data_IF_463972015582
#
_entry.id   IF_463972015582
#
_cell.length_a   1.000
_cell.length_b   1.000
_cell.length_c   1.000
_cell.angle_alpha   90.00
_cell.angle_beta   90.00
_cell.angle_gamma   90.00
#
_symmetry.space_group_name_H-M   'P 1'
#
loop_
_entity.id
_entity.type
_entity.pdbx_description
1 polymer ?
#
# COMPACT_ATOMS: atom_id res chain seq x y z
N UNK A 1 -31.67 63.03 -16.45
CA UNK A 1 -30.84 61.90 -17.06
C UNK A 1 -30.64 61.08 -15.94
N UNK A 2 -32.12 60.72 -14.85
CA UNK A 2 -32.30 59.00 -14.19
C UNK A 2 -33.45 58.55 -14.18
N UNK A 3 -34.26 59.66 -15.09
CA UNK A 3 -35.71 58.70 -15.43
C UNK A 3 -36.10 58.01 -16.51
N UNK A 4 -34.53 58.25 -17.52
CA UNK A 4 -34.86 57.21 -18.85
C UNK A 4 -33.88 55.56 -18.85
N UNK A 5 -33.63 55.80 -17.79
CA UNK A 5 -33.26 54.30 -17.38
C UNK A 5 -34.15 53.17 -16.84
N UNK A 6 -34.99 53.73 -16.04
CA UNK A 6 -36.14 52.59 -15.57
C UNK A 6 -37.25 52.46 -16.75
N UNK A 7 -37.28 52.76 -17.46
CA UNK A 7 -38.27 52.49 -18.85
C UNK A 7 -37.68 51.39 -19.54
N UNK A 8 -36.44 51.07 -19.12
CA UNK A 8 -35.81 50.26 -20.28
C UNK A 8 -35.46 48.74 -19.50
N UNK A 9 -35.69 48.85 -18.41
CA UNK A 9 -35.90 47.32 -17.09
C UNK A 9 -37.34 46.75 -17.51
N UNK A 10 -38.53 47.36 -17.20
CA UNK A 10 -39.84 46.54 -17.77
C UNK A 10 -39.98 45.42 -18.51
N UNK A 11 -39.49 46.01 -19.99
CA UNK A 11 -39.43 44.65 -20.81
C UNK A 11 -39.19 44.09 -21.69
N UNK A 12 -37.87 43.83 -20.39
CA UNK A 12 -37.47 42.02 -20.40
C UNK A 12 -37.61 41.20 -19.76
N UNK A 13 -39.17 41.28 -18.61
CA UNK A 13 -39.21 40.12 -18.33
C UNK A 13 -40.36 39.10 -19.02
N UNK A 14 -40.81 39.54 -20.16
CA UNK A 14 -41.63 38.50 -21.16
C UNK A 14 -40.94 37.20 -21.42
N UNK A 15 -40.34 36.33 -20.59
CA UNK A 15 -40.09 35.17 -21.44
C UNK A 15 -38.40 35.00 -21.69
N UNK A 16 -38.48 34.32 -20.80
CA UNK A 16 -37.18 33.13 -20.64
C UNK A 16 -37.66 31.68 -19.70
N UNK A 17 -38.21 30.94 -20.16
CA UNK A 17 -38.28 29.50 -19.05
C UNK A 17 -37.21 29.35 -18.23
N UNK A 18 -37.34 28.43 -17.10
CA UNK A 18 -36.23 28.37 -16.45
C UNK A 18 -35.32 27.46 -17.07
N UNK A 19 -34.20 27.23 -16.97
CA UNK A 19 -33.42 25.77 -17.38
C UNK A 19 -33.38 25.20 -16.78
N UNK A 20 -33.60 23.48 -16.31
CA UNK A 20 -33.57 22.90 -15.39
C UNK A 20 -32.08 22.39 -15.24
N UNK A 21 -31.01 22.89 -15.62
CA UNK A 21 -29.40 23.13 -15.49
C UNK A 21 -28.94 23.64 -14.84
N UNK A 22 -29.24 24.98 -14.18
CA UNK A 22 -29.08 25.88 -13.12
C UNK A 22 -29.12 24.71 -11.95
N UNK A 23 -30.08 24.37 -11.64
CA UNK A 23 -30.17 23.30 -10.26
C UNK A 23 -29.31 22.24 -9.76
N UNK A 24 -28.90 21.71 -11.12
CA UNK A 24 -27.85 20.95 -11.46
C UNK A 24 -26.50 21.44 -11.02
N UNK A 25 -26.10 22.44 -11.65
CA UNK A 25 -24.89 22.95 -11.19
C UNK A 25 -24.95 23.65 -10.07
N UNK A 26 -25.91 24.07 -9.22
CA UNK A 26 -25.74 24.76 -8.23
C UNK A 26 -25.62 22.98 -6.80
N UNK A 27 -26.00 21.87 -7.52
CA UNK A 27 -25.98 20.69 -6.21
C UNK A 27 -24.58 20.30 -6.44
N UNK A 28 -23.67 20.61 -7.94
CA UNK A 28 -22.23 20.53 -7.50
C UNK A 28 -21.77 21.74 -6.45
N UNK A 29 -22.26 22.85 -6.29
CA UNK A 29 -21.70 23.82 -5.65
C UNK A 29 -21.76 23.66 -4.22
N UNK A 30 -22.72 22.80 -3.82
CA UNK A 30 -23.42 22.52 -1.99
C UNK A 30 -22.52 21.65 -1.72
N UNK A 31 -22.42 20.57 -2.67
CA UNK A 31 -21.04 19.63 -2.46
C UNK A 31 -19.45 20.00 -2.15
N UNK A 32 -19.17 21.17 -2.69
CA UNK A 32 -18.17 21.91 -2.54
C UNK A 32 -17.65 22.84 -0.89
N UNK A 33 -19.11 23.50 -0.72
CA UNK A 33 -19.20 23.56 0.62
C UNK A 33 -19.24 23.13 1.68
N UNK A 34 -19.19 21.73 1.58
CA UNK A 34 -18.97 20.53 2.46
C UNK A 34 -17.60 20.59 2.56
N UNK A 35 -16.27 20.92 1.99
CA UNK A 35 -15.06 20.82 2.00
C UNK A 35 -14.41 21.74 2.93
N UNK A 36 -14.62 22.73 2.47
CA UNK A 36 -14.33 24.52 2.81
C UNK A 36 -14.59 24.61 4.15
N UNK A 37 -15.56 24.27 5.26
CA UNK A 37 -15.22 24.19 5.99
C UNK A 37 -14.35 23.33 7.69
N UNK A 38 -13.27 22.65 6.55
CA UNK A 38 -12.18 21.92 7.26
C UNK A 38 -11.20 22.56 6.95
N UNK A 39 -11.14 23.72 6.42
CA UNK A 39 -9.86 24.21 6.45
C UNK A 39 -9.48 25.75 7.67
N UNK A 40 -10.69 25.70 7.83
CA UNK A 40 -10.94 27.14 9.04
C UNK A 40 -10.88 26.48 10.66
N UNK A 41 -10.83 25.29 10.90
CA UNK A 41 -10.15 25.00 12.54
C UNK A 41 -8.84 25.74 12.50
N UNK A 42 -8.84 27.26 13.12
CA UNK A 42 -7.92 27.94 13.91
C UNK A 42 -7.59 27.13 14.79
N UNK A 43 -6.36 26.86 15.36
CA UNK A 43 -6.17 26.04 16.69
C UNK A 43 -6.12 26.63 17.69
N UNK A 44 -7.50 26.34 18.34
CA UNK A 44 -8.17 26.47 19.18
C UNK A 44 -7.36 25.18 20.65
N UNK A 45 -6.90 25.51 21.32
CA UNK A 45 -5.83 24.61 22.84
C UNK A 45 -7.14 23.86 23.52
N UNK A 46 -8.15 23.22 22.86
CA UNK A 46 -8.96 22.17 23.81
C UNK A 46 -8.41 21.18 24.02
N UNK A 47 -8.28 20.09 24.80
CA UNK A 47 -7.50 19.15 25.81
C UNK A 47 -8.08 18.40 25.05
N UNK A 48 -8.27 17.66 23.95
CA UNK A 48 -8.55 16.87 22.86
C UNK A 48 -7.65 15.83 23.67
N UNK A 49 -8.66 14.63 24.93
CA UNK A 49 -8.17 13.16 25.05
C UNK A 49 -8.01 12.67 24.11
N UNK A 50 -7.29 12.34 23.46
CA UNK A 50 -7.61 11.64 22.37
C UNK A 50 -7.68 10.08 22.72
N UNK A 51 -9.44 9.89 22.45
CA UNK A 51 -9.95 8.82 22.13
C UNK A 51 -9.04 7.65 20.98
N UNK A 52 -8.51 6.74 21.57
CA UNK A 52 -7.89 5.88 20.68
C UNK A 52 -9.11 5.01 20.00
N UNK A 53 -9.08 5.35 18.77
CA UNK A 53 -10.07 4.39 17.89
C UNK A 53 -10.37 2.87 17.70
N UNK A 54 -11.50 2.41 18.23
CA UNK A 54 -11.71 1.05 18.30
C UNK A 54 -10.86 0.44 16.81
N UNK A 55 -10.12 -0.51 16.77
CA UNK A 55 -9.40 -0.96 15.95
C UNK A 55 -10.40 -2.18 15.85
N UNK A 56 -10.86 -2.81 14.56
CA UNK A 56 -11.17 -3.82 14.02
C UNK A 56 -10.52 -5.23 13.73
N UNK A 57 -9.98 -5.75 14.92
CA UNK A 57 -9.35 -7.19 15.18
C UNK A 57 -9.46 -7.99 14.14
N UNK A 58 -9.16 -8.63 13.37
CA UNK A 58 -9.07 -9.80 12.40
C UNK A 58 -8.86 -11.14 13.14
N UNK A 59 -9.53 -12.16 12.58
CA UNK A 59 -9.11 -13.38 13.32
C UNK A 59 -7.65 -14.49 12.92
N UNK A 60 -7.11 -14.63 13.86
CA UNK A 60 -5.26 -14.52 13.59
C UNK A 60 -5.47 -16.66 13.40
N UNK A 61 -4.18 -16.68 12.79
CA UNK A 61 -4.27 -17.98 12.86
C UNK A 61 -3.50 -18.39 14.21
N UNK A 62 -3.82 -20.09 14.63
CA UNK A 62 -3.48 -20.78 16.21
C UNK A 62 -2.32 -20.10 16.31
N UNK A 63 -1.27 -20.32 15.63
CA UNK A 63 0.17 -20.06 15.75
C UNK A 63 0.58 -18.66 16.28
N UNK A 64 -1.01 -17.66 16.02
CA UNK A 64 -0.07 -16.06 16.42
C UNK A 64 -1.69 -15.59 17.51
N UNK A 65 -0.97 -14.24 18.43
CA UNK A 65 -1.73 -14.24 19.71
C UNK A 65 -2.09 -12.47 19.49
N UNK A 66 -3.32 -11.68 19.57
CA UNK A 66 -3.06 -10.79 20.49
C UNK A 66 -2.26 -9.95 21.66
N UNK A 67 -1.86 -9.32 21.71
CA UNK A 67 -1.19 -8.96 23.04
C UNK A 67 -1.12 -7.12 22.58
N UNK A 68 -1.24 -6.44 24.16
CA UNK A 68 -1.56 -5.20 24.33
C UNK A 68 -0.41 -4.27 24.91
N UNK A 69 -0.04 -3.33 24.22
CA UNK A 69 1.41 -2.75 24.77
C UNK A 69 0.74 -1.67 25.88
N UNK A 70 -0.16 -1.36 26.28
CA UNK A 70 -1.05 -0.50 27.29
C UNK A 70 -1.94 -1.12 27.96
N UNK A 71 -2.41 0.03 29.06
CA UNK A 71 -3.34 -0.72 30.12
C UNK A 71 -4.93 -0.55 28.67
N UNK A 72 -5.76 -1.21 29.69
CA UNK A 72 -7.40 -1.01 28.80
C UNK A 72 -7.02 -1.59 27.30
N UNK A 73 -6.22 -2.37 27.12
CA UNK A 73 -6.03 -3.37 25.87
C UNK A 73 -5.78 -1.97 24.61
N UNK A 74 -5.35 -1.56 24.71
CA UNK A 74 -4.80 -0.29 23.70
C UNK A 74 -3.06 -0.85 23.19
N UNK A 75 -3.03 -0.52 22.31
CA UNK A 75 -1.86 -0.36 21.35
C UNK A 75 -2.07 -2.01 20.96
N UNK A 76 -2.69 -2.63 20.16
CA UNK A 76 -2.60 -4.51 19.94
C UNK A 76 -1.35 -4.25 19.02
N UNK A 77 -0.64 -5.58 19.43
CA UNK A 77 0.50 -5.83 18.25
C UNK A 77 -0.13 -7.60 18.68
N UNK A 78 0.60 -8.14 17.23
CA UNK A 78 0.46 -9.92 16.75
C UNK A 78 1.79 -10.47 17.45
N UNK A 79 2.05 -11.38 18.72
CA UNK A 79 2.92 -12.50 18.61
C UNK A 79 2.65 -13.92 18.63
N UNK A 80 3.62 -14.50 18.80
CA UNK A 80 3.76 -15.86 18.56
C UNK A 80 3.18 -16.24 20.04
N UNK A 81 1.58 -17.24 19.75
CA UNK A 81 0.95 -18.23 21.11
C UNK A 81 2.30 -19.25 21.60
N UNK A 82 3.24 -19.32 20.90
CA UNK A 82 4.12 -20.52 21.81
C UNK A 82 5.00 -20.04 22.28
N UNK A 83 4.92 -18.45 22.62
CA UNK A 83 6.02 -18.21 24.27
C UNK A 83 5.73 -18.13 24.84
N UNK A 84 6.88 -18.53 26.09
CA UNK A 84 6.46 -19.15 27.73
C UNK A 84 6.67 -17.10 28.15
N UNK A 85 6.20 -17.25 29.14
CA UNK A 85 5.68 -16.37 29.80
C UNK A 85 6.71 -15.13 30.19
N UNK A 86 7.81 -16.05 30.28
CA UNK A 86 9.36 -15.23 30.38
C UNK A 86 9.50 -14.42 29.07
N UNK A 87 9.60 -15.22 27.84
CA UNK A 87 9.73 -14.42 26.53
C UNK A 87 8.75 -13.53 26.09
N UNK A 88 7.52 -13.69 26.64
CA UNK A 88 6.21 -12.80 26.47
C UNK A 88 6.67 -11.28 27.18
N UNK A 89 7.31 -11.37 28.07
CA UNK A 89 7.29 -10.09 28.86
C UNK A 89 8.87 -9.64 28.51
N UNK A 90 9.67 -10.11 28.55
CA UNK A 90 10.87 -9.58 27.61
C UNK A 90 10.72 -8.99 26.51
N UNK A 91 10.17 -9.31 25.50
CA UNK A 91 9.34 -8.71 24.24
C UNK A 91 8.32 -7.94 24.36
N UNK A 92 7.83 -7.79 25.57
CA UNK A 92 6.44 -6.87 25.54
C UNK A 92 7.52 -5.35 26.00
N UNK A 93 8.84 -5.77 27.17
CA UNK A 93 9.42 -4.86 27.36
C UNK A 93 9.93 -3.94 26.77
N UNK A 94 11.03 -5.04 25.23
CA UNK A 94 11.14 -4.06 24.47
C UNK A 94 10.55 -3.39 23.35
N UNK A 95 9.55 -4.14 22.82
CA UNK A 95 8.14 -3.43 22.45
C UNK A 95 7.83 -2.32 22.82
N UNK A 96 7.62 -2.24 24.27
CA UNK A 96 6.64 -1.00 24.97
C UNK A 96 8.10 0.20 25.00
N UNK A 97 9.21 -0.04 24.91
CA UNK A 97 10.43 1.05 24.90
C UNK A 97 10.09 1.79 23.66
N UNK A 98 9.87 0.57 22.04
CA UNK A 98 10.13 0.85 21.02
C UNK A 98 8.60 0.94 20.27
N UNK A 99 7.60 1.89 21.18
CA UNK A 99 6.40 2.05 20.84
C UNK A 99 6.44 3.24 19.50
N UNK A 100 6.99 4.03 19.73
CA UNK A 100 7.33 4.77 18.39
C UNK A 100 7.61 4.74 17.18
N UNK A 101 7.78 3.33 17.44
CA UNK A 101 8.21 2.50 15.54
C UNK A 101 7.15 2.10 15.21
N UNK A 102 6.12 1.79 16.03
CA UNK A 102 4.82 0.72 15.67
C UNK A 102 3.76 1.71 15.53
N UNK A 103 2.86 2.35 14.35
CA UNK A 103 1.62 2.69 14.19
C UNK A 103 0.43 2.37 13.65
N UNK A 104 -0.58 2.40 14.44
CA UNK A 104 -2.11 2.03 14.21
C UNK A 104 -2.58 2.80 13.47
N UNK A 105 -2.49 3.97 12.92
CA UNK A 105 -3.25 4.79 12.11
C UNK A 105 -2.69 5.95 11.11
N UNK A 106 -3.00 6.41 10.50
CA UNK A 106 -2.53 7.20 8.93
C UNK A 106 -1.43 8.09 9.35
N UNK A 107 -2.10 8.63 10.61
CA UNK A 107 -2.11 10.14 11.18
C UNK A 107 -0.57 9.81 12.08
N UNK A 108 -0.08 8.47 12.20
CA UNK A 108 1.10 7.90 13.13
C UNK A 108 2.41 8.62 12.01
N UNK A 109 1.55 8.72 10.35
CA UNK A 109 2.85 8.52 9.53
C UNK A 109 3.61 10.17 9.80
N UNK A 110 4.29 10.32 10.45
CA UNK A 110 5.89 11.63 10.38
C UNK A 110 5.97 11.41 8.76
N UNK A 111 6.83 10.25 8.93
CA UNK A 111 7.61 9.33 7.67
C UNK A 111 9.15 10.35 7.35
N UNK A 112 9.76 9.39 6.32
CA UNK A 112 11.21 9.93 6.75
C UNK A 112 11.51 11.00 6.28
N UNK A 113 12.79 11.29 6.87
CA UNK A 113 13.37 12.58 6.72
C UNK A 113 13.82 12.86 4.58
N UNK A 114 13.76 13.67 4.42
CA UNK A 114 14.04 13.70 2.76
C UNK A 114 15.26 13.87 2.97
N UNK A 115 16.12 14.30 3.59
CA UNK A 115 17.81 13.89 3.57
C UNK A 115 18.59 13.11 3.71
N UNK A 116 17.06 11.76 4.19
CA UNK A 116 17.55 10.53 3.74
C UNK A 116 17.28 9.54 2.60
N UNK A 117 15.91 10.39 2.18
CA UNK A 117 15.40 9.82 1.07
C UNK A 117 14.60 10.75 0.50
N UNK A 118 14.78 11.34 -0.80
CA UNK A 118 13.68 11.93 -0.91
C UNK A 118 13.25 11.33 -3.27
N UNK A 119 12.06 10.97 -3.16
CA UNK A 119 11.69 10.46 -4.51
C UNK A 119 11.24 11.16 -5.65
N UNK A 120 12.31 11.11 -6.20
CA UNK A 120 12.48 12.00 -7.80
C UNK A 120 11.81 11.34 -9.22
N UNK A 121 11.13 12.18 -10.42
CA UNK A 121 10.60 11.95 -11.17
C UNK A 121 11.14 12.55 -12.41
N UNK A 122 12.35 12.17 -12.85
CA UNK A 122 13.29 12.56 -13.78
C UNK A 122 12.43 11.88 -15.24
N UNK A 123 12.38 12.84 -15.58
CA UNK A 123 11.37 12.85 -16.93
C UNK A 123 12.54 12.46 -18.77
N UNK A 124 11.92 11.86 -19.52
CA UNK A 124 12.67 11.90 -20.92
C UNK A 124 12.61 13.44 -20.97
N UNK A 125 14.21 13.40 -22.26
CA UNK A 125 14.36 14.34 -22.16
C UNK A 125 13.17 15.73 -23.52
N UNK A 126 12.51 14.72 -24.06
CA UNK A 126 11.12 15.26 -24.95
C UNK A 126 9.84 15.17 -24.40
N UNK A 127 10.00 14.77 -22.91
CA UNK A 127 8.58 14.30 -22.52
C UNK A 127 7.77 15.32 -22.60
N UNK A 128 6.19 15.58 -22.48
CA UNK A 128 5.39 16.34 -22.69
C UNK A 128 4.23 15.85 -22.23
N UNK A 129 3.89 17.17 -20.95
CA UNK A 129 3.03 16.60 -19.70
C UNK A 129 1.56 16.36 -20.53
N UNK A 130 0.71 15.51 -19.54
CA UNK A 130 0.04 14.17 -19.92
C UNK A 130 -1.54 14.79 -19.14
N UNK A 131 -2.40 15.02 -20.14
CA UNK A 131 -3.68 15.37 -19.24
C UNK A 131 -4.91 14.41 -19.40
N UNK A 132 -5.03 13.14 -18.61
CA UNK A 132 -5.96 12.24 -19.06
C UNK A 132 -7.58 12.66 -18.57
N UNK A 133 -8.61 12.56 -19.13
CA UNK A 133 -10.04 12.82 -18.37
C UNK A 133 -10.17 12.02 -17.60
N UNK A 134 -11.13 12.58 -16.34
CA UNK A 134 -12.10 11.47 -15.13
C UNK A 134 -12.26 10.25 -15.86
N UNK A 135 -12.59 9.09 -15.35
CA UNK A 135 -13.06 8.08 -15.65
C UNK A 135 -14.50 8.38 -14.76
N UNK A 136 -15.52 7.94 -15.48
CA UNK A 136 -17.28 7.69 -14.75
C UNK A 136 -17.19 6.46 -13.89
N UNK A 137 -17.52 6.37 -12.34
CA UNK A 137 -17.16 5.68 -11.31
C UNK A 137 -19.04 5.19 -11.20
N UNK A 138 -19.42 4.31 -10.69
CA UNK A 138 -20.69 4.04 -10.39
C UNK A 138 -21.35 4.27 -8.76
N UNK A 139 -22.31 4.92 -8.52
CA UNK A 139 -22.11 5.54 -6.64
C UNK A 139 -21.25 5.28 -5.80
N UNK A 140 -21.73 3.54 -6.40
CA UNK A 140 -20.69 2.86 -4.96
C UNK A 140 -19.12 3.64 -4.88
N UNK A 141 -18.91 2.94 -6.38
CA UNK A 141 -17.22 3.33 -6.26
C UNK A 141 -16.78 4.56 -5.78
N UNK A 142 -18.12 5.53 -6.06
CA UNK A 142 -17.47 7.07 -5.83
C UNK A 142 -17.35 6.93 -4.50
N UNK A 143 -18.20 6.32 -3.30
CA UNK A 143 -18.27 6.32 -2.24
C UNK A 143 -16.50 6.24 -1.87
N UNK A 144 -16.16 5.19 -2.11
CA UNK A 144 -14.95 4.13 -1.88
C UNK A 144 -13.71 4.98 -2.05
N UNK A 145 -13.98 6.25 -2.74
CA UNK A 145 -12.84 7.08 -3.49
C UNK A 145 -12.83 8.18 -2.67
N UNK A 146 -14.23 8.78 -2.48
CA UNK A 146 -14.62 9.64 -1.26
C UNK A 146 -13.84 9.29 0.10
N UNK A 147 -14.04 8.57 0.42
CA UNK A 147 -13.73 7.91 1.91
C UNK A 147 -12.00 7.95 1.55
N UNK A 148 -11.55 7.33 0.87
CA UNK A 148 -9.97 7.00 0.89
C UNK A 148 -9.18 8.38 0.24
N UNK A 149 -9.58 9.48 -1.01
CA UNK A 149 -9.58 10.92 -0.93
C UNK A 149 -9.54 11.60 0.40
N UNK A 150 -10.50 11.80 1.15
CA UNK A 150 -10.59 12.15 2.08
C UNK A 150 -9.49 11.89 3.67
N UNK A 151 -9.32 10.35 3.66
CA UNK A 151 -8.16 9.86 4.75
C UNK A 151 -6.56 10.13 4.37
N UNK A 152 -5.97 10.18 3.29
CA UNK A 152 -5.22 10.88 2.28
C UNK A 152 -4.83 12.43 2.80
N UNK A 153 -6.01 13.63 2.43
CA UNK A 153 -6.31 14.48 2.42
C UNK A 153 -6.21 15.26 4.44
N UNK A 154 -6.42 14.29 5.26
CA UNK A 154 -6.44 14.31 6.40
C UNK A 154 -4.77 14.58 7.14
N UNK A 155 -4.50 13.53 6.45
CA UNK A 155 -2.89 12.78 6.86
C UNK A 155 -2.08 13.93 5.79
N UNK A 156 -2.49 14.40 5.45
CA UNK A 156 -1.63 15.77 4.74
C UNK A 156 -0.84 14.93 3.25
N UNK A 157 -1.08 13.82 2.77
CA UNK A 157 -0.37 12.86 2.13
C UNK A 157 -0.78 13.57 0.79
N UNK A 158 -1.45 13.87 0.30
CA UNK A 158 -2.37 14.80 -0.43
C UNK A 158 -2.56 16.16 -0.21
N UNK A 159 -2.51 16.80 -1.51
CA UNK A 159 -3.36 18.33 -1.40
C UNK A 159 -4.18 18.64 -2.64
N UNK A 160 -5.19 19.32 -2.76
CA UNK A 160 -5.81 19.79 -3.85
C UNK A 160 -4.55 21.12 -4.71
N UNK A 161 -5.08 20.64 -6.09
CA UNK A 161 -4.14 21.63 -6.68
C UNK A 161 -5.35 22.15 -7.90
N UNK A 162 -5.07 23.37 -8.28
CA UNK A 162 -6.18 23.70 -9.02
C UNK A 162 -6.28 24.03 -10.39
N UNK A 163 -4.90 24.06 -11.21
CA UNK A 163 -3.92 23.52 -12.25
C UNK A 163 -3.40 23.14 -12.68
N UNK A 164 -2.89 21.79 -13.44
CA UNK A 164 -1.72 20.29 -13.64
C UNK A 164 -1.71 20.06 -14.80
N UNK A 165 -0.70 20.63 -15.37
CA UNK A 165 -0.18 19.98 -17.02
C UNK A 165 -0.27 18.19 -17.01
N UNK A 166 0.02 17.57 -15.64
CA UNK A 166 -0.06 16.21 -15.67
C UNK A 166 -1.55 15.92 -14.77
N UNK A 167 -2.26 15.03 -15.53
CA UNK A 167 -3.00 14.68 -14.94
C UNK A 167 -3.36 13.02 -15.15
N UNK A 168 -3.30 12.18 -14.41
CA UNK A 168 -4.00 10.69 -14.18
C UNK A 168 -5.31 10.37 -13.78
N UNK A 169 -6.00 9.47 -14.24
CA UNK A 169 -7.13 9.88 -13.57
C UNK A 169 -7.22 8.08 -12.38
N UNK A 170 -8.09 8.16 -11.58
CA UNK A 170 -8.62 7.72 -10.42
C UNK A 170 -8.90 6.10 -10.97
N UNK A 171 -8.63 4.87 -10.74
CA UNK A 171 -9.10 3.63 -11.20
C UNK A 171 -9.37 2.79 -10.02
N UNK A 172 -10.54 2.37 -9.73
CA UNK A 172 -11.18 1.57 -8.49
C UNK A 172 -10.53 0.13 -9.34
N UNK A 173 -10.38 -0.73 -8.37
CA UNK A 173 -10.20 -1.70 -8.62
C UNK A 173 -10.57 -2.71 -7.32
N UNK A 174 -11.31 -3.79 -7.52
CA UNK A 174 -11.17 -4.83 -6.92
C UNK A 174 -9.68 -5.67 -5.72
N UNK A 175 -9.80 -5.65 -4.55
CA UNK A 175 -9.03 -6.57 -3.42
C UNK A 175 -9.11 -7.47 -3.93
N UNK A 176 -7.94 -8.49 -4.63
CA UNK A 176 -7.71 -9.71 -4.60
C UNK A 176 -8.07 -10.55 -3.87
N UNK A 177 -9.17 -11.47 -3.73
CA UNK A 177 -8.72 -11.96 -2.25
C UNK A 177 -8.79 -13.75 -3.23
N UNK A 178 -8.78 -15.18 -2.65
CA UNK A 178 -8.75 -16.45 -2.83
C UNK A 178 -9.83 -16.34 -3.82
N UNK A 179 -9.59 -17.33 -5.21
CA UNK A 179 -10.61 -18.03 -6.03
C UNK A 179 -11.51 -18.87 -5.08
N UNK A 180 -12.49 -18.76 -4.72
CA UNK A 180 -13.95 -19.82 -4.79
C UNK A 180 -14.38 -20.44 -5.69
N UNK A 181 -14.28 -21.21 -5.88
CA UNK A 181 -14.65 -22.53 -6.90
C UNK A 181 -16.29 -21.98 -5.98
N UNK A 182 -16.73 -21.85 -7.07
CA UNK A 182 -18.67 -21.61 -7.06
C UNK A 182 -19.39 -22.30 -7.86
N UNK A 183 -20.35 -23.33 -7.47
CA UNK A 183 -21.42 -23.90 -8.28
C UNK A 183 -22.85 -23.20 -8.86
N UNK A 184 -22.65 -23.01 -10.11
CA UNK A 184 -23.46 -22.11 -10.86
C UNK A 184 -25.09 -23.57 -10.63
N UNK A 185 -26.44 -22.84 -10.58
CA UNK A 185 -27.50 -23.29 -10.64
C UNK A 185 -27.23 -24.49 -12.42
N UNK A 186 -26.04 -25.02 -12.53
CA UNK A 186 -26.24 -25.76 -13.50
C UNK A 186 -25.18 -26.78 -13.51
N UNK A 187 -24.71 -27.07 -12.02
CA UNK A 187 -23.56 -27.32 -11.67
C UNK A 187 -22.15 -27.06 -11.88
N UNK A 188 -21.93 -26.22 -13.29
CA UNK A 188 -20.71 -25.89 -12.97
C UNK A 188 -19.93 -25.04 -12.04
N UNK A 189 -18.85 -25.37 -12.08
CA UNK A 189 -17.97 -24.95 -10.74
C UNK A 189 -16.98 -23.87 -11.75
N UNK A 190 -17.91 -22.28 -11.14
CA UNK A 190 -17.18 -21.34 -11.75
C UNK A 190 -15.90 -20.45 -10.47
N UNK A 191 -14.87 -20.96 -11.22
CA UNK A 191 -13.80 -19.75 -10.35
C UNK A 191 -14.63 -18.46 -9.97
N UNK A 192 -15.04 -18.39 -8.85
CA UNK A 192 -15.36 -16.54 -8.95
C UNK A 192 -14.67 -16.38 -7.59
N UNK A 193 -14.24 -14.62 -8.16
CA UNK A 193 -13.97 -14.27 -7.21
C UNK A 193 -14.61 -13.44 -5.72
N UNK A 194 -14.37 -13.56 -4.85
CA UNK A 194 -15.27 -12.66 -3.77
C UNK A 194 -14.61 -11.49 -3.76
N UNK A 195 -15.40 -10.15 -3.87
CA UNK A 195 -14.91 -9.26 -3.53
C UNK A 195 -14.33 -8.88 -2.15
N UNK A 196 -13.14 -8.69 -1.30
CA UNK A 196 -13.27 -8.10 0.05
C UNK A 196 -12.90 -7.16 0.24
N UNK A 197 -13.10 -5.86 -0.69
CA UNK A 197 -12.79 -4.56 -0.64
C UNK A 197 -12.67 -4.31 -2.17
N UNK A 198 -12.44 -3.10 -1.83
CA UNK A 198 -11.84 -1.90 -3.34
C UNK A 198 -10.32 -1.39 -2.74
N UNK A 199 -9.63 -1.11 -4.10
CA UNK A 199 -8.66 -0.28 -3.86
C UNK A 199 -8.52 1.17 -5.05
N UNK A 200 -8.18 1.98 -4.14
CA UNK A 200 -7.94 3.25 -5.02
C UNK A 200 -6.44 3.48 -5.64
N UNK A 201 -6.91 2.96 -6.83
CA UNK A 201 -5.56 3.16 -7.77
C UNK A 201 -5.15 4.13 -8.82
N UNK A 202 -3.95 5.16 -8.66
CA UNK A 202 -3.76 5.99 -9.82
C UNK A 202 -3.65 5.34 -11.16
N UNK A 203 -3.79 5.46 -12.14
CA UNK A 203 -3.48 4.95 -13.31
C UNK A 203 -2.45 5.92 -13.54
N UNK A 204 -1.13 5.94 -13.60
CA UNK A 204 0.06 6.22 -13.63
C UNK A 204 0.78 5.71 -15.29
N UNK A 205 0.09 5.13 -15.84
CA UNK A 205 1.28 4.36 -16.84
C UNK A 205 1.13 5.17 -18.25
N UNK A 206 0.70 6.17 -18.41
CA UNK A 206 1.27 7.50 -19.36
C UNK A 206 2.38 8.41 -18.91
N UNK A 207 1.98 8.37 -17.38
CA UNK A 207 3.24 9.07 -16.94
C UNK A 207 4.84 8.49 -16.52
N UNK A 208 4.54 7.36 -16.68
CA UNK A 208 5.43 5.50 -16.67
C UNK A 208 6.19 6.21 -17.59
N UNK A 209 5.65 6.17 -18.90
CA UNK A 209 6.18 5.98 -20.02
C UNK A 209 6.98 6.77 -20.69
N UNK A 210 6.89 8.14 -19.78
CA UNK A 210 7.78 9.58 -20.15
C UNK A 210 8.54 9.64 -18.88
N UNK A 211 8.46 8.39 -18.10
CA UNK A 211 9.78 9.15 -17.22
C UNK A 211 10.71 7.82 -17.26
N UNK A 212 11.84 8.49 -16.95
CA UNK A 212 13.32 7.94 -17.10
C UNK A 212 13.09 6.48 -16.10
N UNK A 213 13.71 5.05 -16.39
CA UNK A 213 14.02 4.04 -15.71
C UNK A 213 14.98 4.23 -14.80
N UNK A 214 15.14 4.25 -13.66
CA UNK A 214 15.44 3.87 -12.65
C UNK A 214 16.48 2.39 -12.61
N UNK A 215 17.99 2.15 -12.64
CA UNK A 215 18.63 0.90 -12.96
C UNK A 215 19.10 0.48 -11.79
N UNK A 216 18.17 0.55 -10.31
CA UNK A 216 18.56 -0.05 -9.69
C UNK A 216 18.41 -0.90 -9.40
N UNK A 217 20.06 -2.32 -8.67
CA UNK A 217 19.81 -3.90 -8.82
C UNK A 217 18.54 -4.11 -7.44
N UNK A 218 17.86 -4.54 -7.98
CA UNK A 218 17.02 -5.48 -6.79
C UNK A 218 17.43 -6.84 -6.41
N UNK A 219 17.69 -6.98 -5.04
CA UNK A 219 17.77 -8.09 -4.69
C UNK A 219 17.19 -9.18 -5.25
N UNK A 220 18.41 -10.60 -5.19
CA UNK A 220 17.96 -11.64 -6.05
C UNK A 220 16.78 -12.25 -5.05
N UNK A 221 15.49 -12.62 -4.89
CA UNK A 221 14.88 -13.27 -4.23
C UNK A 221 15.30 -14.71 -3.41
N UNK A 222 15.74 -15.12 -4.50
CA UNK A 222 16.22 -16.56 -4.23
C UNK A 222 17.63 -16.26 -2.89
N UNK A 223 18.02 -14.86 -3.10
CA UNK A 223 19.50 -15.08 -2.16
C UNK A 223 19.30 -14.23 -1.12
N UNK A 224 18.38 -13.91 -1.14
CA UNK A 224 17.25 -12.80 0.16
C UNK A 224 16.50 -14.29 0.91
N UNK A 225 15.80 -15.33 0.33
CA UNK A 225 15.20 -16.48 0.48
C UNK A 225 16.39 -17.50 1.59
N UNK A 226 17.67 -17.64 0.79
CA UNK A 226 18.86 -18.47 1.20
C UNK A 226 19.29 -18.04 2.46
N UNK A 227 19.42 -16.44 2.54
CA UNK A 227 20.11 -15.87 3.73
C UNK A 227 19.18 -16.24 4.95
N UNK A 228 17.93 -15.41 4.67
CA UNK A 228 16.93 -15.54 5.99
C UNK A 228 16.81 -17.08 6.52
N UNK A 229 16.40 -18.12 5.80
CA UNK A 229 16.35 -19.63 6.06
C UNK A 229 17.32 -20.36 7.47
N UNK A 230 16.28 -20.93 7.60
CA UNK A 230 17.07 -22.29 8.08
C UNK A 230 17.14 -21.66 10.08
N UNK A 231 16.67 -20.20 10.55
CA UNK A 231 16.59 -19.66 11.58
C UNK A 231 15.41 -20.52 12.15
N UNK A 232 15.74 -20.78 13.94
CA UNK A 232 14.49 -20.86 14.91
C UNK A 232 13.10 -19.98 14.93
N UNK A 233 14.04 -18.64 15.02
CA UNK A 233 12.96 -17.44 15.75
C UNK A 233 13.48 -16.63 14.86
N UNK A 234 11.89 -15.60 14.40
CA UNK A 234 11.37 -14.65 13.17
C UNK A 234 10.97 -13.58 13.66
N UNK A 235 11.26 -12.07 13.76
CA UNK A 235 9.78 -11.05 13.57
C UNK A 235 10.15 -10.73 12.12
N UNK A 236 8.89 -10.70 11.31
CA UNK A 236 8.23 -10.21 10.21
C UNK A 236 7.57 -8.80 10.44
N UNK A 237 8.59 -7.55 9.87
CA UNK A 237 7.89 -6.40 10.05
C UNK A 237 7.29 -5.90 8.39
N UNK A 238 6.47 -4.92 8.82
CA UNK A 238 6.12 -4.79 7.55
C UNK A 238 6.11 -3.11 7.51
N UNK A 239 6.76 -1.91 6.76
CA UNK A 239 6.03 -0.93 6.80
C UNK A 239 4.84 -0.32 6.40
N UNK A 240 4.66 0.93 7.73
CA UNK A 240 3.11 1.00 7.48
C UNK A 240 2.64 1.86 6.11
N UNK A 241 1.93 1.01 5.42
CA UNK A 241 2.05 2.19 3.84
C UNK A 241 2.98 2.28 2.93
N UNK A 242 4.40 1.87 3.29
CA UNK A 242 5.62 2.15 3.25
C UNK A 242 5.77 3.43 2.03
N UNK A 243 5.28 3.23 1.28
CA UNK A 243 5.78 4.25 0.41
C UNK A 243 5.45 5.67 0.74
N UNK A 244 4.05 6.00 0.82
CA UNK A 244 3.58 7.03 1.91
C UNK A 244 4.64 7.76 2.71
N UNK A 245 5.63 7.00 3.63
CA UNK A 245 6.83 7.33 4.30
C UNK A 245 7.53 8.01 3.62
N UNK A 246 7.97 7.68 2.47
CA UNK A 246 9.04 8.95 1.76
C UNK A 246 8.20 9.97 0.97
N UNK A 247 8.83 11.44 1.01
CA UNK A 247 8.62 12.19 0.42
C UNK A 247 8.92 12.13 -0.99
N UNK A 248 7.87 13.35 -2.17
CA UNK A 248 8.46 13.76 -3.45
C UNK A 248 8.96 14.76 -3.47
N UNK A 249 10.30 14.79 -4.18
CA UNK A 249 10.31 16.79 -4.51
C UNK A 249 9.89 17.54 -4.69
N UNK A 250 9.84 18.25 -4.21
CA UNK A 250 8.56 19.48 -4.16
C UNK A 250 8.38 20.18 -5.87
N UNK A 251 9.51 19.97 -6.45
CA UNK A 251 8.93 20.32 -8.21
C UNK A 251 8.50 19.12 -8.84
N UNK A 252 8.47 17.69 -8.29
CA UNK A 252 8.46 16.20 -8.62
C UNK A 252 6.55 16.28 -8.49
N UNK A 253 5.65 16.78 -7.39
CA UNK A 253 4.88 16.83 -6.91
C UNK A 253 3.72 16.67 -7.29
N UNK A 254 3.91 17.72 -8.72
CA UNK A 254 2.96 18.14 -10.05
C UNK A 254 2.78 17.15 -10.61
N UNK A 255 3.78 16.44 -11.23
CA UNK A 255 3.84 15.58 -11.87
C UNK A 255 2.67 14.00 -11.27
N UNK A 256 2.68 14.48 -10.21
CA UNK A 256 1.59 13.01 -9.75
C UNK A 256 0.10 13.43 -9.33
N UNK A 257 -0.40 14.50 -9.95
CA UNK A 257 -1.50 14.85 -9.59
C UNK A 257 -2.84 13.92 -10.37
N UNK A 258 -3.71 13.56 -10.22
CA UNK A 258 -4.42 12.73 -9.81
C UNK A 258 -6.55 13.14 -10.14
N UNK A 259 -7.00 13.28 -10.37
CA UNK A 259 -8.53 13.85 -10.92
C UNK A 259 -9.04 12.47 -10.81
N UNK A 260 -10.14 13.02 -9.99
CA UNK A 260 -11.67 11.86 -9.25
C UNK A 260 -12.74 13.22 -9.51
N UNK A 261 -14.16 12.56 -9.15
CA UNK A 261 -15.22 13.23 -8.91
C UNK A 261 -15.43 14.24 -8.01
N UNK A 262 -14.33 14.08 -7.32
CA UNK A 262 -14.79 15.07 -6.14
C UNK A 262 -13.24 16.61 -6.27
N UNK A 263 -12.47 16.28 -7.49
CA UNK A 263 -11.22 17.68 -7.41
C UNK A 263 -10.74 16.80 -8.05
N UNK A 264 -9.69 17.47 -7.73
CA UNK A 264 -8.22 17.60 -8.42
C UNK A 264 -6.85 17.28 -7.66
N UNK A 265 -6.39 16.52 -7.06
CA UNK A 265 -5.15 16.42 -6.12
C UNK A 265 -3.67 16.55 -6.57
N UNK A 266 -2.78 16.45 -5.95
CA UNK A 266 -1.52 16.10 -6.04
C UNK A 266 -0.94 15.22 -4.69
N UNK A 267 0.42 14.54 -5.08
CA UNK A 267 1.15 13.55 -3.91
C UNK A 267 2.15 14.34 -3.14
N UNK A 268 1.82 14.56 -2.09
CA UNK A 268 3.87 15.15 -1.21
C UNK A 268 4.55 14.02 -0.95
N UNK A 269 3.92 12.71 -0.81
CA UNK A 269 4.50 11.43 -0.47
C UNK A 269 4.07 10.96 -1.46
N UNK A 270 5.32 9.46 -1.71
CA UNK A 270 5.12 8.57 -2.88
C UNK A 270 4.07 7.73 -3.34
N UNK A 271 3.39 7.94 -4.51
CA UNK A 271 2.09 7.10 -4.29
C UNK A 271 2.63 5.85 -4.87
N UNK A 272 1.58 4.76 -4.66
CA UNK A 272 2.17 3.24 -5.44
C UNK A 272 1.37 3.59 -6.94
N UNK A 273 1.97 2.87 -7.42
CA UNK A 273 2.03 2.96 -9.26
C UNK A 273 2.73 3.42 -10.31
N UNK A 274 3.50 4.49 -9.16
CA UNK A 274 4.77 5.12 -9.85
C UNK A 274 6.01 4.19 -10.17
N UNK A 275 6.38 3.94 -11.40
CA UNK A 275 7.39 3.05 -12.09
C UNK A 275 8.56 2.97 -11.23
N UNK A 276 9.32 4.04 -10.58
CA UNK A 276 10.83 4.06 -9.53
C UNK A 276 10.15 3.65 -8.89
N UNK A 277 9.14 4.00 -8.05
CA UNK A 277 9.06 3.60 -6.36
C UNK A 277 9.59 2.65 -5.85
N UNK A 278 9.59 1.35 -6.47
CA UNK A 278 9.56 0.48 -5.68
C UNK A 278 11.67 0.42 -5.39
N UNK A 279 11.73 1.19 -6.62
CA UNK A 279 13.88 1.16 -6.69
C UNK A 279 14.19 2.18 -5.41
N UNK A 280 13.31 3.41 -5.59
CA UNK A 280 13.45 4.19 -4.60
C UNK A 280 13.52 3.72 -3.41
N UNK A 281 12.59 3.23 -2.62
CA UNK A 281 12.33 2.83 -1.63
C UNK A 281 13.22 1.46 -1.41
N UNK A 282 13.15 0.33 -2.09
CA UNK A 282 14.42 -0.32 -1.52
C UNK A 282 15.78 0.41 -1.42
N UNK A 283 16.32 1.26 -2.15
CA UNK A 283 17.13 2.29 -1.70
C UNK A 283 17.51 3.18 -0.73
N UNK A 284 16.06 3.36 -0.13
CA UNK A 284 15.93 4.17 1.02
C UNK A 284 16.36 2.95 2.37
N UNK A 285 15.50 2.11 1.84
CA UNK A 285 15.73 0.57 3.28
C UNK A 285 17.24 0.78 3.35
N UNK A 286 17.78 -0.21 2.35
CA UNK A 286 19.09 -0.14 2.31
C UNK A 286 20.84 0.43 2.96
N UNK A 287 19.99 2.41 2.26
CA UNK A 287 20.67 3.21 3.38
C UNK A 287 20.07 3.33 4.88
N UNK A 288 19.23 2.88 5.56
CA UNK A 288 18.60 2.74 6.37
C UNK A 288 19.26 1.95 7.37
N UNK A 289 19.08 0.71 7.12
CA UNK A 289 19.90 -0.68 6.99
C UNK A 289 20.73 -1.25 7.21
N UNK A 290 21.61 -0.26 6.16
CA UNK A 290 23.01 -0.64 5.77
C UNK A 290 24.02 -1.49 6.32
N UNK A 291 24.02 -0.94 7.87
CA UNK A 291 24.72 -2.15 8.94
C UNK A 291 24.47 -3.32 9.14
N UNK A 292 23.36 -3.32 9.14
CA UNK A 292 22.62 -4.61 9.83
C UNK A 292 22.18 -5.10 8.70
N UNK A 293 21.63 -5.73 7.59
CA UNK A 293 21.56 -6.31 6.21
C UNK A 293 22.43 -7.20 6.21
N UNK A 294 22.15 -8.31 6.17
CA UNK A 294 22.93 -9.81 5.83
C UNK A 294 23.59 -10.13 7.20
N UNK A 295 23.37 -9.66 8.26
CA UNK A 295 24.01 -9.98 9.41
C UNK A 295 22.96 -10.37 10.36
N UNK A 296 21.61 -9.44 10.47
CA UNK A 296 20.78 -9.82 11.56
C UNK A 296 19.29 -9.31 10.94
N UNK A 297 19.12 -8.53 10.09
CA UNK A 297 17.88 -8.92 9.50
C UNK A 297 18.07 -9.15 7.72
N UNK A 298 17.17 -9.01 6.62
CA UNK A 298 16.96 -8.51 5.42
C UNK A 298 16.05 -8.14 5.30
N UNK A 299 16.00 -6.74 3.87
CA UNK A 299 14.64 -6.11 3.61
C UNK A 299 14.17 -6.20 2.21
N UNK A 300 13.33 -6.24 2.05
CA UNK A 300 12.46 -6.51 0.22
C UNK A 300 11.85 -5.45 0.45
N UNK A 301 12.26 -4.57 -0.13
CA UNK A 301 10.75 -3.19 -0.21
C UNK A 301 10.36 -2.91 1.46
N UNK A 302 8.76 -3.02 1.58
CA UNK A 302 8.35 -3.24 2.95
C UNK A 302 8.94 -4.27 3.81
N UNK A 303 8.56 -5.24 3.31
CA UNK A 303 8.78 -6.58 3.99
C UNK A 303 10.95 -7.18 4.43
N UNK A 304 10.45 -6.53 5.93
CA UNK A 304 11.62 -6.21 7.08
C UNK A 304 11.55 -8.12 7.35
N UNK A 305 12.79 -8.74 7.65
CA UNK A 305 12.82 -9.87 7.98
C UNK A 305 13.65 -9.90 9.22
N UNK A 306 14.20 -9.96 10.44
CA UNK A 306 14.80 -10.18 11.64
C UNK A 306 14.86 -11.79 12.13
N UNK A 307 15.77 -12.17 11.80
CA UNK A 307 15.96 -13.46 12.47
C UNK A 307 16.94 -13.83 13.35
N UNK A 308 17.26 -14.80 14.37
CA UNK A 308 18.40 -15.23 15.25
C UNK A 308 17.97 -16.16 15.62
N UNK A 309 19.54 -17.25 16.51
CA UNK A 309 19.31 -18.49 16.69
C UNK A 309 18.89 -19.35 17.90
N UNK A 310 19.11 -18.07 18.78
CA UNK A 310 17.94 -18.02 19.51
C UNK A 310 17.09 -16.95 20.06
N UNK A 311 16.19 -16.85 20.82
CA UNK A 311 15.11 -15.55 21.56
C UNK A 311 15.80 -14.66 21.59
N UNK A 312 16.72 -14.94 22.76
CA UNK A 312 17.81 -13.78 23.14
C UNK A 312 18.38 -12.87 22.41
N UNK A 313 19.04 -14.06 21.72
CA UNK A 313 19.85 -13.15 20.08
C UNK A 313 18.64 -12.36 19.07
N UNK A 314 17.79 -12.94 18.49
CA UNK A 314 16.41 -12.29 17.80
C UNK A 314 15.83 -11.05 18.32
N UNK A 315 15.73 -11.45 20.34
CA UNK A 315 15.19 -9.88 20.67
C UNK A 315 16.24 -8.88 20.38
N UNK A 316 17.63 -9.02 20.74
CA UNK A 316 18.70 -7.81 21.01
C UNK A 316 18.53 -7.65 19.11
N UNK A 317 18.25 -8.48 18.49
CA UNK A 317 18.42 -8.08 16.57
C UNK A 317 17.18 -6.82 16.49
N UNK A 318 15.80 -7.62 17.17
CA UNK A 318 15.32 -6.34 17.17
C UNK A 318 14.87 -5.40 17.36
N UNK A 319 15.40 -5.57 18.77
CA UNK A 319 16.21 -4.12 19.44
C UNK A 319 16.43 -3.18 19.09
N UNK A 320 17.36 -3.47 18.86
CA UNK A 320 18.31 -2.67 17.56
C UNK A 320 17.90 -2.49 16.15
N UNK A 321 16.85 -3.09 15.45
CA UNK A 321 16.19 -2.53 14.34
C UNK A 321 15.19 -1.54 14.99
N UNK A 322 14.30 -1.75 15.57
CA UNK A 322 13.37 -1.06 16.14
C UNK A 322 13.93 0.33 16.48
N UNK A 323 15.21 0.70 17.18
CA UNK A 323 15.67 2.20 17.98
C UNK A 323 16.17 2.73 16.44
N UNK A 324 16.71 1.72 15.28
CA UNK A 324 16.79 2.26 13.79
C UNK A 324 15.87 3.29 13.17
N UNK A 325 14.72 2.11 13.35
CA UNK A 325 13.08 2.96 12.66
C UNK A 325 13.10 3.69 13.46
N UNK A 326 12.36 3.77 15.03
CA UNK A 326 12.60 5.45 15.52
C UNK A 326 13.68 6.43 15.31
N UNK A 327 14.49 6.38 15.30
CA UNK A 327 16.05 7.17 14.74
C UNK A 327 15.40 8.11 13.55
N UNK A 328 14.46 7.35 12.34
CA UNK A 328 14.74 7.40 10.83
C UNK A 328 13.13 7.98 10.72
N UNK A 329 12.50 7.50 11.24
CA UNK A 329 11.14 7.87 11.56
C UNK A 329 9.98 7.23 10.44
N UNK A 330 10.67 5.94 10.35
CA UNK A 330 10.18 4.72 9.77
C UNK A 330 9.21 4.14 10.72
N UNK A 331 7.99 4.30 10.77
CA UNK A 331 6.50 3.60 11.24
C UNK A 331 6.33 2.19 10.68
N UNK A 332 6.12 1.51 11.65
CA UNK A 332 6.03 -0.43 11.55
C UNK A 332 4.52 -0.56 11.33
N UNK A 333 3.66 -1.19 10.90
CA UNK A 333 1.92 -1.79 10.43
C UNK A 333 2.06 -2.85 11.97
N UNK A 334 1.68 -2.03 12.56
CA UNK A 334 0.71 -3.22 13.74
C UNK A 334 0.46 -4.47 13.64
N UNK A 335 -0.38 -4.27 12.42
CA UNK A 335 -1.62 -5.74 12.18
C UNK A 335 -0.72 -6.55 11.43
N UNK A 336 0.11 -6.02 10.81
CA UNK A 336 1.28 -7.17 9.93
C UNK A 336 2.39 -7.74 10.51
N UNK A 337 2.72 -7.19 11.22
CA UNK A 337 3.75 -7.16 12.08
C UNK A 337 3.48 -8.31 12.49
N UNK A 338 4.52 -9.10 12.64
CA UNK A 338 4.68 -10.36 13.58
C UNK A 338 5.68 -10.96 14.34
N UNK A 339 5.79 -11.08 15.62
CA UNK A 339 7.03 -11.02 16.55
C UNK A 339 7.07 -12.50 17.34
N UNK A 340 8.35 -12.94 17.04
CA UNK A 340 9.03 -13.83 17.24
C UNK A 340 8.03 -15.24 17.67
N UNK A 341 7.77 -15.67 15.80
CA UNK A 341 7.50 -16.65 15.31
C UNK A 341 9.00 -17.71 14.69
N UNK A 342 8.21 -18.80 14.45
CA UNK A 342 9.08 -19.95 14.48
C UNK A 342 9.02 -20.31 12.60
N UNK A 343 7.92 -18.90 12.11
CA UNK A 343 7.98 -19.37 10.75
C UNK A 343 6.94 -18.70 10.06
N UNK A 344 7.38 -18.16 8.97
CA UNK A 344 6.22 -17.34 8.06
C UNK A 344 6.61 -16.95 6.45
N UNK A 345 5.74 -15.81 6.09
CA UNK A 345 5.78 -15.74 4.71
C UNK A 345 6.72 -14.64 4.24
N UNK A 346 7.90 -14.89 3.46
CA UNK A 346 8.75 -14.23 3.06
C UNK A 346 8.87 -14.48 1.27
N UNK A 347 7.99 -13.43 0.73
CA UNK A 347 8.61 -13.78 -0.66
C UNK A 347 7.84 -14.19 -1.28
N UNK A 348 6.23 -14.87 -0.64
CA UNK A 348 5.58 -15.71 -1.28
C UNK A 348 6.01 -17.37 -1.22
N UNK A 349 7.00 -17.08 -0.09
CA UNK A 349 7.45 -18.31 0.18
C UNK A 349 7.40 -18.79 1.98
N UNK A 350 7.20 -19.93 2.16
CA UNK A 350 7.28 -20.23 3.87
C UNK A 350 8.56 -20.33 3.78
N UNK A 351 9.08 -19.67 5.19
CA UNK A 351 10.85 -19.80 5.25
C UNK A 351 10.35 -20.18 6.90
N UNK A 352 10.95 -21.53 7.26
CA UNK A 352 11.03 -21.58 8.68
C UNK A 352 12.56 -22.12 9.35
N UNK A 353 12.57 -22.84 10.19
CA UNK A 353 14.01 -23.46 10.66
C UNK A 353 14.68 -24.61 9.64
N UNK A 354 13.29 -25.59 9.26
CA UNK A 354 13.42 -26.18 8.34
C UNK A 354 14.40 -26.08 6.67
N UNK A 355 13.89 -24.67 6.86
CA UNK A 355 14.53 -23.92 5.02
C UNK A 355 13.59 -23.55 4.63
N UNK A 356 13.22 -23.46 3.29
CA UNK A 356 12.03 -23.40 2.40
C UNK A 356 11.49 -24.04 1.72
N UNK A 357 10.15 -23.38 2.08
CA UNK A 357 8.85 -24.74 1.69
C UNK A 357 8.28 -23.39 0.51
N UNK A 358 7.26 -23.84 0.05
CA UNK A 358 6.32 -23.75 -1.09
C UNK A 358 5.10 -23.60 -0.25
N UNK A 359 4.42 -22.30 -0.34
CA UNK A 359 2.83 -21.69 0.10
C UNK A 359 2.09 -22.90 -0.49
N UNK A 360 1.67 -23.95 -0.26
CA UNK A 360 0.54 -25.03 -0.36
C UNK A 360 -0.93 -24.22 -1.20
N UNK A 361 -1.06 -23.12 -0.68
CA UNK A 361 -2.26 -23.05 -0.94
C UNK A 361 -1.73 -22.08 -2.50
N UNK A 362 -0.86 -21.66 -2.81
CA UNK A 362 -0.97 -21.27 -3.99
C UNK A 362 -0.74 -22.61 -5.15
N UNK A 363 0.27 -23.63 -4.63
CA UNK A 363 0.62 -24.81 -5.47
C UNK A 363 -0.62 -25.44 -5.45
N UNK A 364 -2.31 -25.32 -4.68
CA UNK A 364 -3.03 -25.98 -5.25
C UNK A 364 -4.19 -24.94 -5.64
N UNK A 365 -3.66 -23.95 -5.93
CA UNK A 365 -4.17 -22.95 -6.84
C UNK A 365 -3.94 -23.35 -8.48
N UNK A 366 -2.97 -23.60 -8.81
CA UNK A 366 -2.00 -23.78 -10.14
C UNK A 366 -2.23 -24.94 -10.23
N UNK A 367 -2.50 -26.10 -9.48
CA UNK A 367 -2.67 -27.29 -9.63
C UNK A 367 -4.23 -27.62 -10.03
N UNK A 368 -5.35 -26.48 -9.82
CA UNK A 368 -6.72 -26.13 -10.09
C UNK A 368 -6.53 -25.51 -11.66
N UNK A 369 -5.30 -25.29 -12.27
CA UNK A 369 -6.17 -23.93 -13.50
C UNK A 369 -6.26 -25.40 -14.30
N UNK A 370 -6.92 -24.67 -15.21
CA UNK A 370 -7.70 -25.56 -16.35
C UNK A 370 -6.20 -25.55 -17.20
N UNK A 371 -6.35 -26.40 -18.09
CA UNK A 371 -5.47 -26.85 -19.58
C UNK A 371 -5.03 -25.40 -20.33
N UNK A 372 -3.98 -24.65 -20.69
CA UNK A 372 -4.06 -23.59 -21.11
C UNK A 372 -4.64 -23.57 -22.60
N UNK A 373 -5.29 -23.22 -23.20
CA UNK A 373 -5.50 -23.50 -24.69
C UNK A 373 -5.11 -22.38 -25.38
N UNK A 374 -4.74 -21.45 -25.14
CA UNK A 374 -3.78 -20.12 -25.91
C UNK A 374 -2.51 -19.91 -25.41
N UNK A 375 -1.57 -19.36 -26.50
CA UNK A 375 -0.35 -19.08 -26.31
C UNK A 375 -0.31 -18.24 -24.86
N UNK A 376 -1.01 -17.77 -24.91
CA UNK A 376 -1.14 -16.37 -23.71
C UNK A 376 -1.12 -17.03 -22.32
N UNK A 377 -1.96 -17.90 -22.41
CA UNK A 377 -2.47 -19.02 -21.34
C UNK A 377 -1.34 -20.05 -21.42
N UNK A 378 -0.46 -20.17 -21.36
CA UNK A 378 0.77 -21.20 -21.54
C UNK A 378 1.97 -20.59 -21.21
N UNK A 379 2.20 -19.18 -21.34
CA UNK A 379 2.81 -18.26 -21.00
C UNK A 379 3.42 -17.64 -19.59
N UNK A 380 0.83 -17.40 -19.27
CA UNK A 380 0.76 -17.35 -17.73
C UNK A 380 1.31 -18.51 -16.86
N UNK A 381 0.65 -19.71 -17.58
CA UNK A 381 1.09 -20.97 -16.86
C UNK A 381 2.60 -21.00 -16.53
N UNK A 382 3.09 -20.50 -17.28
CA UNK A 382 4.62 -20.78 -16.96
C UNK A 382 5.65 -19.58 -16.42
N UNK A 383 4.73 -18.75 -16.36
CA UNK A 383 5.01 -17.69 -15.46
C UNK A 383 4.74 -18.41 -14.13
N UNK A 384 4.04 -18.96 -13.64
CA UNK A 384 3.29 -19.48 -12.40
C UNK A 384 4.38 -20.31 -11.91
N UNK A 385 4.48 -21.50 -12.86
CA UNK A 385 5.35 -22.48 -12.52
C UNK A 385 7.09 -21.89 -11.99
N UNK A 386 7.21 -21.07 -12.97
CA UNK A 386 8.52 -20.70 -13.46
C UNK A 386 9.17 -20.02 -12.08
N UNK A 387 8.11 -19.41 -11.03
CA UNK A 387 8.22 -19.06 -9.73
C UNK A 387 8.55 -19.93 -8.76
N UNK A 388 8.22 -21.25 -8.85
CA UNK A 388 8.42 -22.36 -8.09
C UNK A 388 9.75 -23.24 -8.64
N UNK A 389 10.57 -22.74 -9.93
CA UNK A 389 11.33 -23.66 -10.82
C UNK A 389 12.29 -24.64 -10.03
N UNK A 390 12.87 -23.94 -8.59
CA UNK A 390 13.67 -24.51 -7.59
C UNK A 390 13.25 -25.83 -7.28
N UNK A 391 11.79 -26.02 -7.27
CA UNK A 391 11.35 -26.90 -6.30
C UNK A 391 10.90 -28.30 -7.07
N UNK A 392 11.08 -27.71 -8.66
CA UNK A 392 10.53 -28.45 -9.95
C UNK A 392 11.97 -29.23 -10.55
N UNK A 393 11.80 -30.32 -10.02
CA UNK A 393 13.37 -31.25 -10.77
C UNK A 393 13.71 -31.40 -12.27
N UNK A 394 14.28 -30.82 -12.85
CA UNK A 394 14.72 -30.84 -14.48
C UNK A 394 13.65 -29.99 -15.07
N UNK A 395 13.32 -28.33 -14.47
CA UNK A 395 12.12 -27.31 -14.84
C UNK A 395 12.33 -27.12 -16.14
N UNK A 396 13.66 -26.88 -16.66
CA UNK A 396 13.95 -26.60 -17.79
C UNK A 396 13.67 -27.67 -19.00
N UNK A 397 13.81 -28.75 -18.78
CA UNK A 397 13.44 -29.77 -20.20
C UNK A 397 12.20 -29.87 -20.43
N UNK A 398 11.37 -29.87 -19.12
CA UNK A 398 10.10 -29.71 -19.09
C UNK A 398 9.07 -28.46 -19.91
N UNK A 399 9.77 -27.37 -19.16
CA UNK A 399 9.84 -25.78 -19.83
C UNK A 399 9.73 -25.90 -21.53
N UNK A 400 10.86 -26.89 -21.59
CA UNK A 400 11.16 -26.84 -23.10
C UNK A 400 10.11 -27.17 -23.94
N UNK A 401 9.33 -28.51 -23.67
CA UNK A 401 8.25 -28.80 -24.01
C UNK A 401 6.95 -28.33 -24.55
N UNK A 402 7.32 -26.81 -23.67
CA UNK A 402 6.02 -25.73 -24.16
C UNK A 402 6.50 -24.59 -24.54
N UNK A 403 7.81 -24.20 -24.43
CA UNK A 403 8.02 -23.48 -25.12
C UNK A 403 8.21 -23.14 -27.02
N UNK A 404 8.18 -24.24 -27.14
CA UNK A 404 7.53 -24.92 -28.98
C UNK A 404 6.00 -23.84 -29.45
N UNK A 405 5.25 -23.77 -28.23
CA UNK A 405 4.10 -23.30 -28.58
C UNK A 405 3.63 -22.12 -28.12
N UNK A 406 5.10 -21.25 -27.80
CA UNK A 406 4.91 -20.00 -26.97
C UNK A 406 5.16 -18.60 -27.71
#
# INVERSE_FOLDING_TARGET
MQDELNESLEDLEEGLSEPADVLATLQGWRRKEEILPLFNKEEGQDDVTEEFPKLNLKPLPMELKYTYLEENNQCPVVISSSLTGHQEISLLEVLKRCKKAIGWQISDLKGISPLVCTHHIYMEEEAKPIRQPQRRLNPHLQEVVRTEVLKLLQAGIIYPISDSPWVSPTQVVPKKSGITVVQNEKGEEIATRLTSGWRVCIDYRKLNVVTRKDHFPLPFIDQVLERVSGHPFYCFLDGYSGYFQIEIDVEDQEKTTFTCPFGTYAYRRMPFGLCNAPATFQRCMLSIFSDMVERIMEVFMDDITIYGGTFEECLVNLEAVLKRCIEKDLVLNWEKCHFMVRQGIVLGHIISEKGIEVDKAKVELIAKLPSPTTVKGVRQFLGHAGFYRRFIQDFSKLQGLFVNFC
#
